data_IF_703778942015
#
_entry.id   IF_703778942015
#
_cell.length_a   1.000
_cell.length_b   1.000
_cell.length_c   1.000
_cell.angle_alpha   90.00
_cell.angle_beta   90.00
_cell.angle_gamma   90.00
#
_symmetry.space_group_name_H-M   'P 1'
#
loop_
_entity.id
_entity.type
_entity.pdbx_description
1 polymer ?
#
# COMPACT_ATOMS: atom_id res chain seq x y z
N UNK A 1 -10.95 9.76 -16.48
CA UNK A 1 -9.91 10.12 -15.05
C UNK A 1 -8.95 8.61 -15.57
N UNK A 2 -7.49 9.09 -14.75
CA UNK A 2 -7.21 7.63 -14.79
C UNK A 2 -7.25 7.17 -13.72
N UNK A 3 -7.21 5.77 -14.18
CA UNK A 3 -7.23 4.39 -12.69
C UNK A 3 -5.88 4.80 -12.41
N UNK A 4 -6.08 4.31 -10.79
CA UNK A 4 -4.60 4.53 -10.02
C UNK A 4 -4.83 2.94 -9.41
N UNK A 5 -3.68 2.32 -10.15
CA UNK A 5 -3.18 0.93 -9.11
C UNK A 5 -2.04 0.48 -8.52
N UNK A 6 -1.21 1.90 -8.75
CA UNK A 6 0.27 1.78 -8.34
C UNK A 6 -0.04 3.06 -7.34
N UNK A 7 0.64 2.75 -5.54
CA UNK A 7 0.90 3.72 -4.77
C UNK A 7 2.63 3.79 -4.49
N UNK A 8 3.11 4.91 -4.90
CA UNK A 8 4.66 4.76 -5.13
C UNK A 8 4.82 5.90 -3.43
N UNK A 9 5.28 5.37 -2.34
CA UNK A 9 5.65 6.07 -1.21
C UNK A 9 6.91 6.90 -1.50
N UNK A 10 7.54 7.08 -2.12
CA UNK A 10 9.10 7.48 -2.23
C UNK A 10 8.65 9.00 -2.04
N UNK A 11 9.27 9.39 -0.83
CA UNK A 11 9.26 10.75 -0.80
C UNK A 11 8.29 10.76 0.21
N UNK A 12 7.20 9.99 0.46
CA UNK A 12 6.07 10.39 1.20
C UNK A 12 6.60 10.20 2.87
N UNK A 13 6.49 10.95 3.66
CA UNK A 13 6.73 10.97 5.53
C UNK A 13 6.30 10.10 6.04
N UNK A 14 7.15 9.72 6.91
CA UNK A 14 6.58 8.20 8.09
C UNK A 14 4.94 8.36 7.99
N UNK A 15 4.97 10.12 8.70
CA UNK A 15 3.94 10.78 9.56
C UNK A 15 2.65 10.50 8.36
N UNK A 16 2.79 10.36 7.33
CA UNK A 16 1.78 10.42 6.52
C UNK A 16 1.43 9.09 5.52
N UNK A 17 2.30 7.89 5.84
CA UNK A 17 1.85 6.49 5.33
C UNK A 17 0.62 5.99 5.27
N UNK A 18 0.08 6.06 6.46
CA UNK A 18 -1.06 5.20 7.17
C UNK A 18 -1.79 6.06 6.24
N UNK A 19 -2.46 7.08 6.39
CA UNK A 19 -3.30 7.71 5.59
C UNK A 19 -3.46 7.67 4.01
N UNK A 20 -1.89 8.20 3.64
CA UNK A 20 -2.04 7.60 2.16
C UNK A 20 -2.58 6.45 1.49
N UNK A 21 -1.97 5.24 2.82
CA UNK A 21 -1.92 3.58 2.04
C UNK A 21 -3.91 3.60 1.75
N UNK A 22 -4.03 4.13 3.34
CA UNK A 22 -5.92 3.71 3.58
C UNK A 22 -6.55 4.38 2.29
N UNK A 23 -6.47 6.01 2.21
CA UNK A 23 -6.80 6.64 0.57
C UNK A 23 -6.68 5.91 -0.40
N UNK A 24 -5.66 5.27 -0.80
CA UNK A 24 -5.33 4.62 -1.80
C UNK A 24 -6.03 3.72 -2.15
N UNK A 25 -6.32 2.45 -0.77
CA UNK A 25 -6.88 1.48 -1.41
C UNK A 25 -8.43 1.49 -1.23
N UNK A 26 -8.87 2.40 -0.11
CA UNK A 26 -10.23 2.65 -0.32
C UNK A 26 -10.96 3.49 -1.49
N UNK A 27 -10.17 4.37 -2.27
CA UNK A 27 -10.02 5.06 -3.43
C UNK A 27 -10.24 3.66 -4.66
N UNK A 28 -9.62 2.73 -4.69
CA UNK A 28 -9.11 2.17 -5.99
C UNK A 28 -9.80 0.55 -5.20
N UNK A 29 -10.50 -0.18 -4.32
CA UNK A 29 -10.66 -0.81 -4.42
C UNK A 29 -11.99 -1.78 -5.10
N UNK A 30 -11.92 -1.08 -6.14
CA UNK A 30 -12.80 -1.83 -7.34
C UNK A 30 -11.65 -2.63 -8.12
N UNK A 31 -9.94 -2.14 -8.03
CA UNK A 31 -9.48 -1.66 -8.90
C UNK A 31 -8.20 -3.37 -8.27
N UNK A 32 -8.66 -4.06 -7.63
CA UNK A 32 -7.76 -5.05 -7.13
C UNK A 32 -7.24 -6.12 -8.16
N UNK A 33 -5.40 -6.09 -8.13
CA UNK A 33 -4.82 -5.97 -7.21
C UNK A 33 -4.21 -4.90 -7.34
N UNK A 34 -3.78 -4.26 -6.45
CA UNK A 34 -3.12 -2.70 -6.34
C UNK A 34 -1.69 -3.00 -5.96
N UNK A 35 -0.77 -2.12 -6.24
CA UNK A 35 0.47 -2.15 -5.36
C UNK A 35 1.07 -1.27 -4.56
N UNK A 36 1.55 -1.09 -3.81
CA UNK A 36 2.39 -0.44 -2.78
C UNK A 36 3.84 -0.54 -2.88
N UNK A 37 4.26 0.50 -3.30
CA UNK A 37 5.29 0.61 -3.30
C UNK A 37 6.51 1.54 -2.30
N UNK A 38 7.23 0.28 -1.57
CA UNK A 38 8.41 1.23 -0.47
C UNK A 38 9.52 1.89 -0.70
N UNK A 39 9.95 0.76 -1.66
CA UNK A 39 11.78 1.08 -2.03
C UNK A 39 12.05 -0.21 -0.76
N UNK A 40 13.54 0.63 -0.45
CA UNK A 40 14.14 -0.36 0.49
C UNK A 40 14.16 -0.04 1.88
N UNK A 41 13.12 0.72 2.11
CA UNK A 41 13.36 1.23 2.98
C UNK A 41 12.30 -0.17 4.67
N UNK A 42 13.00 -0.39 5.54
CA UNK A 42 12.35 -1.55 6.09
C UNK A 42 11.24 -0.71 6.95
N UNK A 43 11.31 0.59 7.10
CA UNK A 43 10.51 1.36 8.15
C UNK A 43 9.16 1.41 7.08
N UNK A 44 9.79 1.67 5.87
CA UNK A 44 8.21 2.18 5.06
C UNK A 44 7.41 1.02 4.62
N UNK A 45 7.99 -0.17 4.54
CA UNK A 45 7.50 -1.66 4.66
C UNK A 45 6.68 -1.60 6.04
N UNK A 46 6.95 -1.70 6.73
CA UNK A 46 6.20 -2.18 8.09
C UNK A 46 5.18 -0.86 8.38
N UNK A 47 5.42 0.19 8.19
CA UNK A 47 4.27 1.58 7.92
C UNK A 47 3.15 1.24 7.27
N UNK A 48 3.83 0.49 6.30
CA UNK A 48 2.81 0.20 4.87
C UNK A 48 2.00 -1.30 5.52
N UNK A 49 2.60 -2.07 5.97
CA UNK A 49 1.88 -3.57 6.49
C UNK A 49 1.04 -2.79 7.68
N UNK A 50 1.72 -2.03 8.26
CA UNK A 50 0.68 -1.64 9.97
C UNK A 50 -0.49 -1.37 8.80
N UNK A 51 -0.51 -0.62 8.44
CA UNK A 51 -2.41 0.41 7.69
C UNK A 51 -3.35 -0.78 6.73
N UNK A 52 -2.32 -2.06 5.64
CA UNK A 52 -2.87 -2.92 5.54
C UNK A 52 -3.30 -3.70 6.17
N UNK A 53 -2.91 -4.36 7.46
CA UNK A 53 -3.47 -4.93 8.12
C UNK A 53 -4.29 -4.61 8.99
N UNK A 54 -4.65 -2.94 9.64
CA UNK A 54 -5.23 -2.29 10.31
C UNK A 54 -6.94 -2.27 9.21
N UNK A 55 -6.66 -2.13 7.83
CA UNK A 55 -7.60 -2.15 7.44
C UNK A 55 -8.14 -3.42 6.73
N UNK A 56 -7.49 -4.68 7.22
CA UNK A 56 -8.15 -5.35 6.60
C UNK A 56 -7.95 -6.17 5.27
N UNK A 57 -6.89 -5.95 4.83
CA UNK A 57 -6.45 -6.28 3.28
C UNK A 57 -5.40 -7.62 3.86
N UNK A 58 -5.77 -8.16 2.64
CA UNK A 58 -4.53 -9.58 2.29
C UNK A 58 -3.38 -8.84 1.06
N UNK A 59 -2.26 -8.63 1.52
CA UNK A 59 -1.22 -8.86 1.02
C UNK A 59 -0.31 -9.80 0.42
N UNK A 60 0.42 -9.29 -0.17
CA UNK A 60 1.62 -10.31 -0.66
C UNK A 60 3.04 -9.24 -0.90
N UNK A 61 4.24 -10.05 -0.39
CA UNK A 61 5.19 -9.08 -1.18
C UNK A 61 6.02 -9.65 -1.56
N UNK A 62 5.76 -9.98 -3.16
CA UNK A 62 6.91 -10.69 -3.78
C UNK A 62 8.55 -10.76 -3.98
N UNK A 63 8.21 -9.51 -3.90
CA UNK A 63 10.18 -9.08 -3.30
C UNK A 63 9.60 -7.86 -2.48
N UNK A 64 10.97 -7.72 -1.93
CA UNK A 64 10.86 -6.85 -0.87
C UNK A 64 10.66 -5.49 -1.44
N UNK A 65 10.13 -4.53 -1.14
CA UNK A 65 9.52 -3.44 -0.75
C UNK A 65 8.69 -3.17 -1.89
N UNK A 66 8.16 -4.18 -2.25
CA UNK A 66 7.08 -4.32 -3.64
C UNK A 66 5.50 -4.97 -2.61
N UNK A 67 4.62 -4.46 -2.45
CA UNK A 67 3.29 -5.23 -1.86
C UNK A 67 1.98 -5.06 -2.83
N UNK A 68 1.57 -6.49 -3.00
CA UNK A 68 0.67 -6.58 -4.13
C UNK A 68 -0.35 -6.71 -2.86
N UNK A 69 -1.44 -5.83 -2.79
CA UNK A 69 -2.65 -5.60 -2.35
C UNK A 69 -3.80 -6.57 -3.24
N UNK A 70 -4.23 -7.62 -2.41
CA UNK A 70 -5.26 -8.64 -3.46
C UNK A 70 -6.53 -8.32 -3.33
N UNK A 71 -6.95 -8.13 -1.81
CA UNK A 71 -8.10 -8.02 -1.67
C UNK A 71 -8.41 -7.47 0.14
N UNK A 72 -9.49 -7.10 0.67
CA UNK A 72 -10.33 -7.39 1.50
C UNK A 72 -9.83 -8.98 1.89
N UNK A 73 -9.87 -8.78 3.22
CA UNK A 73 -9.92 -10.17 4.17
C UNK A 73 -11.81 -10.11 4.10
#
# INVERSE_FOLDING_TARGET
>A
MREQSKLDLHGVRHQDVDAQVENFVLTNQNRFPLTVICGNSVKMVQLAEQTLNRIGCEYTMYRFGVLTVGRFK
#
